data_IF_888258873364
#
_entry.id   IF_888258873364
#
_cell.length_a   1.000
_cell.length_b   1.000
_cell.length_c   1.000
_cell.angle_alpha   90.00
_cell.angle_beta   90.00
_cell.angle_gamma   90.00
#
_symmetry.space_group_name_H-M   'P 1'
#
loop_
_entity.id
_entity.type
_entity.pdbx_description
1 polymer ?
#
# COMPACT_ATOMS: atom_id res chain seq x y z
N UNK A 1 -27.92 -8.68 -35.78
CA UNK A 1 -27.31 -9.95 -34.98
C UNK A 1 -25.79 -9.20 -35.05
N UNK A 2 -25.22 -8.74 -33.63
CA UNK A 2 -24.06 -7.89 -33.78
C UNK A 2 -23.97 -6.83 -32.47
N UNK A 3 -24.63 -7.64 -31.58
CA UNK A 3 -24.26 -6.67 -30.22
C UNK A 3 -22.85 -6.74 -30.03
N UNK A 4 -22.60 -5.43 -30.16
CA UNK A 4 -20.19 -5.51 -29.51
C UNK A 4 -20.55 -4.89 -28.29
N UNK A 5 -20.32 -5.80 -27.70
CA UNK A 5 -20.07 -5.74 -26.11
C UNK A 5 -18.73 -5.28 -26.15
N UNK A 6 -18.85 -3.86 -26.07
CA UNK A 6 -17.65 -2.88 -25.82
C UNK A 6 -16.78 -3.36 -24.47
N UNK A 7 -15.37 -3.81 -23.99
CA UNK A 7 -15.14 -4.30 -22.91
C UNK A 7 -15.44 -3.12 -21.93
N UNK A 8 -16.41 -3.60 -20.68
CA UNK A 8 -16.46 -2.98 -19.80
C UNK A 8 -15.26 -2.33 -18.87
N UNK A 9 -14.77 -1.56 -19.43
CA UNK A 9 -13.25 -0.40 -19.17
C UNK A 9 -13.90 0.36 -17.81
N UNK A 10 -14.02 -0.61 -16.37
CA UNK A 10 -14.63 -0.28 -15.41
C UNK A 10 -13.27 1.09 -14.99
N UNK A 11 -14.05 2.46 -14.95
CA UNK A 11 -12.71 3.56 -14.59
C UNK A 11 -12.40 2.98 -12.98
N UNK A 12 -11.16 2.86 -13.03
CA UNK A 12 -9.86 3.47 -11.61
C UNK A 12 -11.01 3.56 -10.34
N UNK A 13 -10.88 2.76 -9.58
CA UNK A 13 -11.82 3.01 -8.27
C UNK A 13 -11.33 4.66 -7.99
N UNK A 14 -12.38 5.68 -8.12
CA UNK A 14 -11.86 7.29 -7.83
C UNK A 14 -12.12 7.72 -6.51
N UNK A 15 -11.96 6.86 -5.69
CA UNK A 15 -11.90 7.12 -4.08
C UNK A 15 -10.22 7.08 -4.41
N UNK A 16 -9.36 6.37 -5.19
CA UNK A 16 -7.52 5.85 -4.15
C UNK A 16 -6.79 7.41 -4.66
N UNK A 17 -6.57 8.08 -3.84
CA UNK A 17 -6.02 9.74 -4.09
C UNK A 17 -4.41 8.83 -3.94
N UNK A 18 -3.66 9.02 -5.19
CA UNK A 18 -2.14 8.31 -5.27
C UNK A 18 -1.40 9.98 -4.67
N UNK A 19 -1.66 10.77 -5.22
CA UNK A 19 -0.97 11.80 -4.55
C UNK A 19 -0.57 12.16 -3.28
N UNK A 20 -2.01 12.06 -2.08
CA UNK A 20 -2.25 11.70 -0.83
C UNK A 20 -0.89 10.78 -0.65
N UNK A 21 -1.32 9.51 -1.21
CA UNK A 21 -0.60 8.23 -0.78
C UNK A 21 0.99 8.56 -0.89
N UNK A 22 1.20 9.38 -2.07
CA UNK A 22 2.56 9.67 -2.10
C UNK A 22 3.18 10.36 -1.22
N UNK A 23 2.55 11.45 -0.45
CA UNK A 23 2.92 12.13 0.24
C UNK A 23 3.14 11.78 1.77
N UNK A 24 2.17 10.53 2.12
CA UNK A 24 2.38 10.06 3.14
C UNK A 24 3.75 8.88 3.09
N UNK A 25 3.82 8.57 1.90
CA UNK A 25 4.85 7.62 1.54
C UNK A 25 6.48 8.53 2.43
N UNK A 26 6.15 9.33 0.98
CA UNK A 26 7.72 10.14 0.88
C UNK A 26 7.75 10.66 2.73
N UNK A 27 6.83 11.14 3.40
CA UNK A 27 6.81 11.55 4.44
C UNK A 27 7.55 10.61 5.28
N UNK A 28 6.70 9.32 5.73
CA UNK A 28 7.86 8.07 6.33
C UNK A 28 9.03 8.12 6.07
N UNK A 29 9.27 7.80 4.88
CA UNK A 29 10.75 7.54 4.25
C UNK A 29 11.82 8.91 4.34
N UNK A 30 11.08 9.86 4.87
CA UNK A 30 12.31 11.01 4.40
C UNK A 30 13.21 10.78 5.59
N UNK A 31 14.54 11.50 4.90
CA UNK A 31 15.87 11.16 5.76
C UNK A 31 15.57 12.12 6.87
N UNK A 32 15.68 11.44 8.50
CA UNK A 32 15.68 12.11 9.46
C UNK A 32 17.09 12.05 10.66
N UNK A 33 17.55 13.07 11.75
CA UNK A 33 18.81 12.98 12.14
C UNK A 33 18.56 11.91 13.29
N UNK A 34 17.40 11.24 13.68
CA UNK A 34 16.47 11.10 14.40
C UNK A 34 15.52 10.17 14.12
N UNK A 35 14.62 9.16 15.64
CA UNK A 35 13.80 8.76 15.76
C UNK A 35 12.38 9.99 15.72
N UNK A 36 11.63 10.05 15.25
CA UNK A 36 10.26 10.81 15.30
C UNK A 36 9.95 10.66 16.58
N UNK A 37 8.69 11.65 17.05
CA UNK A 37 7.75 10.93 18.47
C UNK A 37 7.13 10.24 18.25
N UNK A 38 6.68 9.27 18.50
CA UNK A 38 6.08 7.66 19.05
C UNK A 38 4.50 8.12 18.67
N UNK A 39 3.89 9.23 19.00
CA UNK A 39 2.66 9.78 18.06
C UNK A 39 2.48 10.28 17.07
N UNK A 40 3.28 10.88 16.46
CA UNK A 40 3.94 10.82 14.53
C UNK A 40 4.21 9.70 14.09
N UNK A 41 4.69 8.66 14.54
CA UNK A 41 5.27 7.01 14.16
C UNK A 41 3.28 6.48 13.90
N UNK A 42 2.67 6.31 14.76
CA UNK A 42 1.64 6.06 15.46
C UNK A 42 0.63 6.29 14.26
N UNK A 43 0.75 8.16 14.52
CA UNK A 43 -0.37 8.70 13.59
C UNK A 43 -0.26 8.25 11.94
N UNK A 44 1.21 8.28 11.60
CA UNK A 44 1.36 7.96 10.23
C UNK A 44 1.71 6.76 9.52
N UNK A 45 1.10 5.76 10.80
CA UNK A 45 1.23 4.48 10.98
C UNK A 45 0.07 4.01 10.72
N UNK A 46 -1.14 3.76 11.03
CA UNK A 46 -2.49 4.14 10.84
C UNK A 46 -2.88 5.04 9.69
N UNK A 47 -2.36 6.06 9.19
CA UNK A 47 -2.48 6.47 7.92
C UNK A 47 -1.70 5.46 6.80
N UNK A 48 -0.76 5.25 7.03
CA UNK A 48 -0.07 3.96 5.82
C UNK A 48 -1.06 3.30 5.74
N UNK A 49 -1.42 2.13 6.98
CA UNK A 49 -2.30 0.86 7.25
C UNK A 49 -3.29 1.22 6.32
N UNK A 50 -4.19 2.33 6.34
CA UNK A 50 -5.15 2.48 5.46
C UNK A 50 -5.34 2.91 4.50
N UNK A 51 -4.14 3.51 3.99
CA UNK A 51 -3.60 3.71 2.69
C UNK A 51 -3.23 2.42 1.57
N UNK A 52 -2.43 1.50 2.40
CA UNK A 52 -2.14 0.12 1.97
C UNK A 52 -3.56 -0.95 1.90
N UNK A 53 -4.37 -1.17 2.89
CA UNK A 53 -5.45 -1.48 2.41
C UNK A 53 -6.57 -1.11 1.28
N UNK A 54 -6.46 -0.03 1.44
CA UNK A 54 -7.19 0.60 -0.18
C UNK A 54 -6.58 0.66 -1.03
N UNK A 55 -5.18 0.42 -1.62
CA UNK A 55 -4.73 0.07 -2.37
C UNK A 55 -4.71 -1.60 -2.94
N UNK A 56 -4.30 -2.52 -1.73
CA UNK A 56 -4.84 -3.77 -2.14
C UNK A 56 -6.24 -4.66 -2.11
N UNK A 57 -6.98 -3.33 -1.91
CA UNK A 57 -8.64 -3.41 -2.18
C UNK A 57 -8.84 -3.15 -3.86
N UNK A 58 -8.11 -2.63 -4.44
CA UNK A 58 -8.11 -2.41 -6.02
C UNK A 58 -8.20 -3.56 -6.55
N UNK A 59 -9.38 -3.55 -7.67
CA UNK A 59 -9.55 -4.46 -8.78
C UNK A 59 -8.33 -4.73 -9.27
N UNK A 60 -8.17 -5.94 -10.10
CA UNK A 60 -7.11 -5.59 -11.83
C UNK A 60 -5.82 -6.40 -11.32
N UNK A 61 -5.75 -6.46 -10.29
CA UNK A 61 -4.28 -7.23 -9.71
C UNK A 61 -3.52 -7.97 -10.53
N UNK A 62 -4.60 -9.23 -10.70
CA UNK A 62 -4.21 -10.42 -11.32
C UNK A 62 -3.42 -11.39 -10.73
N UNK A 63 -3.38 -11.46 -9.51
CA UNK A 63 -2.89 -12.10 -8.43
C UNK A 63 -2.94 -13.77 -7.98
N UNK A 64 -4.07 -13.60 -8.94
CA UNK A 64 -4.71 -15.62 -8.99
C UNK A 64 -3.51 -16.23 -10.22
N UNK A 65 -3.52 -14.79 -11.06
CA UNK A 65 -2.75 -15.71 -12.35
C UNK A 65 -1.30 -16.06 -12.25
N UNK A 66 -1.17 -17.19 -13.41
CA UNK A 66 0.26 -17.85 -12.76
C UNK A 66 1.83 -17.36 -13.39
N UNK A 67 1.72 -16.10 -14.39
CA UNK A 67 2.98 -15.19 -14.10
C UNK A 67 3.08 -14.06 -13.09
N UNK A 68 2.08 -14.51 -12.35
CA UNK A 68 2.14 -12.64 -10.93
C UNK A 68 2.56 -13.41 -10.13
N UNK A 69 3.78 -13.90 -10.08
CA UNK A 69 4.11 -14.76 -8.57
C UNK A 69 4.61 -13.69 -7.34
N UNK A 70 4.94 -12.22 -8.49
CA UNK A 70 5.87 -11.33 -7.51
C UNK A 70 4.48 -10.83 -6.52
N UNK A 71 3.78 -10.44 -7.55
CA UNK A 71 2.46 -9.56 -6.62
C UNK A 71 1.77 -10.53 -5.48
N UNK A 72 1.84 -12.00 -6.15
CA UNK A 72 1.09 -12.56 -4.74
C UNK A 72 2.23 -12.63 -3.26
N UNK A 73 3.23 -12.80 -3.65
CA UNK A 73 4.75 -12.64 -2.81
C UNK A 73 4.08 -10.92 -2.04
N UNK A 74 3.82 -10.10 -2.99
CA UNK A 74 3.67 -8.82 -2.41
C UNK A 74 2.27 -8.52 -1.51
N UNK A 75 0.90 -9.20 -1.95
CA UNK A 75 0.33 -9.06 -1.05
C UNK A 75 0.20 -10.47 0.29
N UNK A 76 0.87 -11.29 0.35
CA UNK A 76 1.31 -12.03 1.83
C UNK A 76 2.23 -11.58 2.56
N UNK A 77 3.19 -10.40 2.19
CA UNK A 77 4.35 -9.65 2.85
C UNK A 77 2.93 -8.59 3.30
N UNK A 78 2.38 -8.01 2.94
CA UNK A 78 1.42 -7.11 3.20
C UNK A 78 0.28 -7.84 4.20
N UNK A 79 -0.18 -8.71 3.83
CA UNK A 79 -1.55 -9.37 4.93
C UNK A 79 0.00 -9.72 6.19
N UNK A 80 0.55 -10.18 6.31
CA UNK A 80 2.03 -10.19 7.25
C UNK A 80 1.96 -9.41 8.28
N UNK A 81 2.01 -8.03 7.59
CA UNK A 81 2.45 -7.06 8.31
C UNK A 81 1.49 -6.45 8.54
N UNK A 82 0.13 -6.50 8.28
CA UNK A 82 -0.90 -6.22 8.53
C UNK A 82 -1.91 -6.88 9.65
N UNK A 83 -1.00 -7.92 10.11
CA UNK A 83 -1.64 -8.88 10.84
C UNK A 83 -1.89 -7.62 12.53
N UNK A 84 -2.41 -7.98 12.99
CA UNK A 84 -2.25 -6.94 14.58
C UNK A 84 -1.74 -7.45 15.41
N UNK A 85 -1.03 -8.75 15.31
CA UNK A 85 0.09 -9.55 16.52
C UNK A 85 1.35 -9.06 15.99
N UNK A 86 2.08 -8.22 15.00
CA UNK A 86 3.15 -7.47 14.47
C UNK A 86 3.25 -5.85 14.52
N UNK A 87 1.91 -5.72 14.65
CA UNK A 87 1.66 -4.43 15.00
C UNK A 87 2.25 -3.97 16.54
N UNK A 88 3.36 -2.64 16.54
CA UNK A 88 3.57 -1.93 17.32
C UNK A 88 2.55 -2.04 18.52
N UNK A 89 2.43 -1.91 19.27
CA UNK A 89 1.64 -1.54 20.83
C UNK A 89 2.60 -0.86 21.44
N UNK A 90 1.95 -0.14 22.72
CA UNK A 90 2.75 0.86 23.84
C UNK A 90 3.37 0.00 24.64
N UNK A 91 4.43 -1.51 24.73
CA UNK A 91 5.17 -1.66 24.80
C UNK A 91 6.49 -1.65 23.63
N UNK A 92 5.89 -1.95 22.98
CA UNK A 92 7.28 -2.04 21.54
C UNK A 92 8.07 -1.13 21.65
N UNK A 93 9.38 -0.76 21.73
CA UNK A 93 10.52 -0.11 21.39
C UNK A 93 10.10 1.35 20.42
N UNK A 94 10.47 2.55 20.88
CA UNK A 94 9.87 3.78 19.70
C UNK A 94 10.87 3.53 18.45
N UNK A 95 12.08 2.97 18.42
CA UNK A 95 12.87 2.91 16.94
C UNK A 95 12.15 1.23 16.34
N UNK A 96 11.98 0.11 17.18
CA UNK A 96 11.37 -1.21 16.48
C UNK A 96 9.85 -0.13 15.86
N UNK A 97 8.97 0.52 16.74
CA UNK A 97 7.55 1.17 15.94
C UNK A 97 7.99 2.27 14.79
N UNK A 98 9.16 2.79 14.59
CA UNK A 98 9.41 3.36 13.20
C UNK A 98 10.40 2.79 12.54
N UNK A 99 10.36 1.76 12.50
CA UNK A 99 11.25 0.47 11.77
C UNK A 99 10.13 -0.34 10.92
N UNK A 100 8.53 -0.76 11.83
CA UNK A 100 7.68 -1.24 11.24
C UNK A 100 7.20 0.16 10.66
N UNK A 101 7.19 1.21 10.76
CA UNK A 101 6.21 2.80 10.01
C UNK A 101 6.81 2.59 8.54
N UNK A 102 7.98 2.68 8.29
CA UNK A 102 8.97 2.68 7.04
C UNK A 102 8.60 1.39 6.42
N UNK A 103 8.38 0.57 6.89
CA UNK A 103 8.30 -0.95 6.58
C UNK A 103 6.76 -0.96 5.71
N UNK A 104 5.80 -0.30 6.69
CA UNK A 104 4.69 -0.51 5.91
C UNK A 104 4.81 0.92 4.84
N UNK A 105 5.23 1.95 5.06
CA UNK A 105 5.76 2.74 3.98
C UNK A 105 5.95 2.24 2.60
N UNK A 106 6.98 0.98 2.49
CA UNK A 106 7.65 0.42 1.38
C UNK A 106 6.60 -0.78 0.79
N UNK A 107 6.26 -0.79 1.69
CA UNK A 107 4.53 -1.80 1.06
C UNK A 107 3.82 -1.17 0.15
N UNK A 108 2.98 0.08 1.08
CA UNK A 108 2.52 0.94 0.74
C UNK A 108 2.78 1.87 -1.06
N UNK A 109 4.60 2.04 -0.63
CA UNK A 109 5.06 2.33 -2.06
C UNK A 109 4.62 1.07 -3.29
N UNK A 110 5.50 -0.18 -3.18
CA UNK A 110 4.97 -1.13 -3.91
C UNK A 110 3.92 -1.38 -4.46
N UNK A 111 2.61 -1.20 -3.73
CA UNK A 111 1.50 -1.34 -4.20
C UNK A 111 0.93 -0.19 -4.82
N UNK A 112 1.30 1.10 -4.47
CA UNK A 112 0.80 2.30 -5.15
C UNK A 112 1.64 2.60 -6.81
N UNK A 113 3.22 1.91 -7.20
CA UNK A 113 3.57 1.82 -8.29
C UNK A 113 3.11 0.60 -8.73
N UNK A 114 2.44 -0.87 -8.14
CA UNK A 114 1.85 -1.54 -9.19
C UNK A 114 0.40 -1.04 -9.18
N UNK A 115 -0.57 -0.20 -8.60
CA UNK A 115 -1.40 0.52 -8.94
C UNK A 115 -1.15 1.43 -10.30
N UNK A 116 -0.61 2.08 -10.13
CA UNK A 116 0.46 3.21 -11.22
C UNK A 116 0.69 2.35 -12.61
N UNK A 117 1.15 1.16 -12.85
CA UNK A 117 1.82 0.32 -14.02
C UNK A 117 0.41 0.03 -14.52
N UNK A 118 -0.63 -0.90 -13.77
CA UNK A 118 -1.87 -1.67 -14.14
C UNK A 118 -2.98 -0.10 -15.29
N UNK A 119 -2.85 0.93 -14.37
CA UNK A 119 -3.21 2.43 -15.66
C UNK A 119 -2.35 2.54 -16.80
N UNK A 120 -1.59 2.44 -16.76
CA UNK A 120 -0.69 3.20 -18.15
C UNK A 120 -0.47 1.56 -19.27
N UNK A 121 -0.98 0.13 -19.03
CA UNK A 121 -1.30 -0.65 -19.67
C UNK A 121 -2.28 -0.54 -20.21
N UNK A 122 -2.98 -0.30 -19.28
CA UNK A 122 -4.75 -0.50 -20.04
C UNK A 122 -5.49 0.95 -21.34
N UNK A 123 -3.79 2.18 -21.76
CA UNK A 123 -4.26 2.36 -22.89
C UNK A 123 -3.76 2.03 -24.21
#
# INVERSE_FOLDING_TARGET
>A
MNSSTAPDVRPRDPGIDVDVIADAIEHARADRAGVPPRSVVNAGTDELVTHLRKLMSADEYGHDEPDRGAVRLLFRAAYRHLDVAVRPDAATPDLAAYAYWRTVASLAAAFRDLYCELGRDGK
#
